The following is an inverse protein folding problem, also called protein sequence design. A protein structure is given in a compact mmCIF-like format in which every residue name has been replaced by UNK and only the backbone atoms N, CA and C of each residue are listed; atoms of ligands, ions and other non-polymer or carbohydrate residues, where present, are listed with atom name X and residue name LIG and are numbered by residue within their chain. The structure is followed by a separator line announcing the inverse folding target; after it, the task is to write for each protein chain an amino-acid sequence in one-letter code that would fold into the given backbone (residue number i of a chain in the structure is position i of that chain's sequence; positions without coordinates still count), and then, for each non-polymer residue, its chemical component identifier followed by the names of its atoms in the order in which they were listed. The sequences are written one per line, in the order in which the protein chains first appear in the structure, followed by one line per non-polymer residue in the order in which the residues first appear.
data_IF_849669365430
#
_entry.id   IF_849669365430
#
_cell.length_a   1.000
_cell.length_b   1.000
_cell.length_c   1.000
_cell.angle_alpha   90.00
_cell.angle_beta   90.00
_cell.angle_gamma   90.00
#
_symmetry.space_group_name_H-M   'P 1'
#
loop_
_entity.id
_entity.type
_entity.pdbx_description
1 polymer ?
#
# COMPACT_ATOMS: atom_id res chain seq x y z
N UNK A 1 -2.60 -10.95 -13.42
CA UNK A 1 -2.74 -11.28 -11.99
C UNK A 1 -1.93 -12.73 -11.27
N UNK A 2 -1.91 -13.91 -12.59
CA UNK A 2 -1.29 -15.09 -12.24
C UNK A 2 -0.01 -15.23 -11.52
N UNK A 3 0.73 -13.93 -12.42
CA UNK A 3 2.30 -14.07 -11.87
C UNK A 3 2.26 -13.04 -10.84
N UNK A 4 1.60 -11.85 -10.34
CA UNK A 4 1.53 -11.30 -8.84
C UNK A 4 1.03 -12.08 -7.32
N UNK A 5 0.40 -13.07 -8.20
CA UNK A 5 -0.05 -13.95 -6.97
C UNK A 5 1.08 -14.96 -7.05
N UNK A 6 1.83 -15.36 -8.21
CA UNK A 6 2.78 -16.38 -7.69
C UNK A 6 4.10 -15.89 -7.30
N UNK A 7 4.18 -14.42 -7.34
CA UNK A 7 5.67 -13.67 -7.14
C UNK A 7 5.07 -13.41 -5.56
N UNK A 8 4.07 -12.97 -5.09
CA UNK A 8 3.87 -12.76 -3.61
C UNK A 8 3.92 -14.20 -2.93
N UNK A 9 3.22 -15.22 -3.00
CA UNK A 9 3.53 -16.42 -2.35
C UNK A 9 5.39 -17.01 -2.55
N UNK A 10 5.42 -16.56 -3.47
CA UNK A 10 7.61 -17.05 -3.41
C UNK A 10 8.06 -16.55 -1.92
N UNK A 11 7.29 -14.76 -1.45
CA UNK A 11 7.98 -14.88 0.13
C UNK A 11 8.74 -16.29 0.61
N UNK A 12 7.38 -16.68 0.92
CA UNK A 12 7.52 -17.65 1.76
C UNK A 12 9.28 -18.84 1.55
N UNK A 13 9.58 -18.61 0.33
CA UNK A 13 11.04 -19.39 -0.46
C UNK A 13 12.37 -18.50 0.36
N UNK A 14 12.32 -17.17 1.02
CA UNK A 14 12.63 -16.16 1.66
C UNK A 14 12.49 -16.29 3.29
N UNK A 15 11.57 -17.06 3.73
CA UNK A 15 11.20 -17.13 4.98
C UNK A 15 11.66 -18.52 5.87
N UNK A 16 12.73 -19.38 4.95
CA UNK A 16 13.15 -20.61 5.94
C UNK A 16 13.67 -20.69 7.22
N UNK A 17 14.08 -19.44 7.46
CA UNK A 17 14.66 -19.44 8.62
C UNK A 17 14.02 -18.76 9.50
N UNK A 18 12.55 -18.69 9.37
CA UNK A 18 11.90 -18.09 10.26
C UNK A 18 11.30 -18.86 10.87
N UNK A 19 11.21 -18.55 12.67
CA UNK A 19 10.80 -18.99 13.85
C UNK A 19 9.62 -18.75 13.58
N UNK A 20 8.96 -19.79 14.47
CA UNK A 20 7.23 -19.92 14.67
C UNK A 20 6.64 -18.54 15.44
N UNK A 21 7.57 -17.90 16.35
CA UNK A 21 6.67 -16.74 17.10
C UNK A 21 7.57 -15.51 16.30
N UNK A 22 8.32 -15.29 15.23
CA UNK A 22 8.80 -14.71 14.24
C UNK A 22 8.05 -13.48 13.69
N UNK A 23 7.84 -12.10 13.45
CA UNK A 23 6.93 -11.50 13.15
C UNK A 23 7.12 -11.23 11.63
N UNK A 24 6.32 -11.23 11.00
CA UNK A 24 6.24 -11.45 9.12
C UNK A 24 5.28 -10.13 8.67
N UNK A 25 5.69 -8.98 8.19
CA UNK A 25 4.94 -8.57 7.63
C UNK A 25 4.94 -8.40 6.15
N UNK A 26 3.82 -8.40 5.28
CA UNK A 26 3.77 -8.65 3.84
C UNK A 26 2.84 -7.07 3.14
N UNK A 27 3.91 -6.67 2.36
CA UNK A 27 4.03 -5.33 1.74
C UNK A 27 3.95 -5.50 0.64
N UNK A 28 3.78 -4.62 -0.62
CA UNK A 28 4.33 -3.91 -1.98
C UNK A 28 5.69 -2.74 -1.59
N UNK A 29 6.33 -2.81 -2.31
CA UNK A 29 7.57 -2.25 -2.36
C UNK A 29 7.05 -0.86 -1.90
N UNK A 30 6.16 -0.36 -2.70
CA UNK A 30 5.66 1.44 -2.66
C UNK A 30 4.81 1.55 -0.81
N UNK A 31 5.02 0.15 -0.50
CA UNK A 31 4.18 0.51 1.24
C UNK A 31 5.01 0.23 2.07
N UNK A 32 5.16 1.33 2.70
CA UNK A 32 6.65 2.13 3.47
C UNK A 32 6.12 1.64 5.66
N UNK A 33 6.29 1.01 5.75
CA UNK A 33 5.80 0.82 6.82
C UNK A 33 6.71 2.34 8.26
N UNK A 34 5.91 2.67 8.81
CA UNK A 34 6.08 3.10 9.90
C UNK A 34 7.13 2.45 11.05
N UNK A 35 7.93 2.93 11.35
CA UNK A 35 9.10 2.22 12.56
C UNK A 35 8.29 1.64 13.80
N UNK A 36 7.75 2.84 14.17
CA UNK A 36 6.81 2.70 15.61
C UNK A 36 5.64 1.63 15.23
N UNK A 37 5.36 1.13 14.67
CA UNK A 37 4.13 0.42 14.15
C UNK A 37 4.97 -1.11 14.55
N UNK A 38 5.98 -1.40 13.99
CA UNK A 38 6.18 -2.89 14.77
C UNK A 38 6.02 -3.16 15.94
N UNK A 39 6.78 -2.33 16.67
CA UNK A 39 6.16 -2.09 18.21
C UNK A 39 4.82 -2.09 19.10
N UNK A 40 4.01 -1.81 18.03
CA UNK A 40 2.19 -1.48 18.50
C UNK A 40 1.56 -2.72 18.22
N UNK A 41 2.34 -3.95 16.89
CA UNK A 41 1.36 -5.34 16.73
C UNK A 41 1.66 -6.45 17.98
N UNK A 42 0.19 -6.42 17.68
CA UNK A 42 0.28 -7.68 19.33
C UNK A 42 0.81 -8.96 18.63
N UNK A 43 1.19 -9.51 19.16
CA UNK A 43 1.90 -10.77 18.25
C UNK A 43 0.34 -11.73 18.85
N UNK A 44 -0.40 -11.42 19.81
CA UNK A 44 -1.09 -12.79 20.11
C UNK A 44 -2.03 -12.66 19.10
N UNK A 45 -2.38 -11.48 18.26
CA UNK A 45 -3.39 -11.66 16.69
C UNK A 45 -3.26 -12.72 16.28
N UNK A 46 -4.28 -13.01 15.00
CA UNK A 46 -3.85 -13.33 14.49
C UNK A 46 -3.34 -13.17 12.88
N UNK A 47 -3.49 -11.46 13.03
CA UNK A 47 -3.69 -10.67 12.21
C UNK A 47 -4.03 -9.10 12.48
N UNK A 48 -2.83 -8.54 12.14
CA UNK A 48 -2.65 -6.45 11.98
C UNK A 48 -2.92 -6.29 10.78
N UNK A 49 -4.13 -5.97 10.54
CA UNK A 49 -3.71 -5.16 8.97
C UNK A 49 -3.42 -3.46 9.28
N UNK A 50 -2.69 -3.15 8.62
CA UNK A 50 -2.17 -1.57 8.74
C UNK A 50 -2.62 -0.82 7.53
N UNK A 51 -2.75 -0.30 8.07
CA UNK A 51 -3.65 1.29 7.11
C UNK A 51 -2.31 2.47 6.98
N UNK A 52 -2.06 2.54 5.63
CA UNK A 52 -0.93 3.46 5.53
C UNK A 52 -2.00 4.45 4.61
N UNK A 53 -1.31 6.20 5.08
CA UNK A 53 -2.39 7.34 4.17
C UNK A 53 -1.17 6.97 2.82
N UNK A 54 -2.40 6.86 1.61
CA UNK A 54 -2.08 6.94 0.54
C UNK A 54 -1.34 8.82 -0.22
N UNK A 55 -0.33 8.03 -0.80
CA UNK A 55 0.28 9.41 -1.88
C UNK A 55 0.39 9.14 -3.19
N UNK A 56 -0.27 10.07 -4.03
CA UNK A 56 -0.27 9.85 -5.31
C UNK A 56 1.16 10.64 -6.24
N UNK A 57 1.69 10.49 -6.93
CA UNK A 57 2.35 11.30 -8.09
C UNK A 57 3.73 11.85 -7.49
N UNK A 58 3.69 12.10 -6.00
CA UNK A 58 4.69 13.07 -5.08
C UNK A 58 4.75 12.30 -3.98
N UNK A 59 5.64 12.70 -3.06
CA UNK A 59 5.84 12.35 -1.86
C UNK A 59 4.86 12.97 -0.76
N UNK A 60 4.51 14.04 -0.94
CA UNK A 60 3.97 15.09 0.04
C UNK A 60 2.50 15.36 -0.19
N UNK A 61 1.93 14.40 -2.24
CA UNK A 61 0.96 14.90 -2.31
C UNK A 61 -0.14 13.80 -1.78
N UNK A 62 -0.96 13.75 -0.66
CA UNK A 62 -1.35 13.23 -0.05
C UNK A 62 -3.08 13.05 -0.97
N UNK A 63 -3.59 11.56 -1.09
CA UNK A 63 -5.13 11.70 -1.23
C UNK A 63 -6.37 11.49 -0.19
N UNK A 64 -7.11 12.24 -0.84
CA UNK A 64 -8.78 12.24 0.12
C UNK A 64 -9.86 11.87 -0.54
N UNK A 65 -10.62 10.95 0.08
CA UNK A 65 -12.12 10.96 -0.42
C UNK A 65 -12.42 11.69 -0.46
N UNK A 66 -13.94 11.60 -1.14
CA UNK A 66 -14.93 12.84 -1.71
C UNK A 66 -15.73 13.50 -0.20
N UNK A 67 -15.52 12.95 1.07
CA UNK A 67 -15.34 13.01 1.68
C UNK A 67 -14.94 13.42 3.07
N UNK A 68 -13.82 14.06 2.53
CA UNK A 68 -12.51 14.16 3.27
C UNK A 68 -11.81 13.69 3.83
N UNK A 69 -12.24 12.10 4.20
CA UNK A 69 -11.25 11.50 4.35
C UNK A 69 -10.03 11.17 4.15
N UNK A 70 -8.62 10.89 4.59
CA UNK A 70 -7.95 10.31 4.35
C UNK A 70 -7.81 9.16 3.67
N UNK A 71 -7.52 8.68 2.32
CA UNK A 71 -7.89 8.02 1.49
C UNK A 71 -6.11 6.99 2.27
N UNK A 72 -6.77 5.75 2.26
CA UNK A 72 -6.13 4.59 3.08
C UNK A 72 -5.77 3.47 2.31
N UNK A 73 -4.42 3.14 1.83
CA UNK A 73 -3.69 1.78 1.99
C UNK A 73 -4.59 0.68 2.71
N UNK A 74 -5.01 -0.57 2.94
CA UNK A 74 -5.35 -1.50 3.52
C UNK A 74 -5.07 -2.98 3.58
N UNK A 75 -4.10 -3.33 2.39
CA UNK A 75 -3.62 -4.35 2.21
C UNK A 75 -2.28 -4.63 3.10
N UNK A 76 -1.38 -4.03 3.43
CA UNK A 76 -0.17 -4.51 4.11
C UNK A 76 -0.94 -4.99 5.53
N UNK A 77 -0.01 -6.10 6.02
CA UNK A 77 -0.69 -6.83 6.93
C UNK A 77 0.79 -7.63 7.86
N UNK A 78 0.73 -7.84 8.70
CA UNK A 78 1.87 -8.87 10.15
C UNK A 78 1.15 -9.46 10.41
N UNK A 79 1.82 -10.54 10.82
CA UNK A 79 1.55 -11.41 11.75
C UNK A 79 2.71 -12.92 12.04
N UNK A 80 2.53 -13.21 12.69
CA UNK A 80 3.52 -14.07 13.62
C UNK A 80 3.54 -15.55 12.62
N UNK A 81 4.72 -15.98 11.94
CA UNK A 81 4.69 -16.84 11.01
C UNK A 81 4.34 -18.22 11.30
N UNK A 82 3.90 -18.88 12.26
CA UNK A 82 3.16 -19.95 12.41
C UNK A 82 1.71 -19.41 12.16
N UNK A 83 1.16 -18.38 12.63
CA UNK A 83 -0.06 -18.06 11.95
C UNK A 83 -0.32 -17.97 10.39
N UNK A 84 1.07 -17.85 9.73
CA UNK A 84 0.68 -17.53 8.11
C UNK A 84 0.51 -18.79 7.95
N UNK A 85 1.35 -20.06 8.37
CA UNK A 85 1.61 -21.28 7.89
C UNK A 85 -0.18 -21.91 8.03
N UNK A 86 0.11 -22.05 9.32
CA UNK A 86 -1.33 -22.96 10.02
C UNK A 86 -2.76 -22.13 9.63
N UNK A 87 -3.20 -21.12 9.72
CA UNK A 87 -4.34 -20.24 9.61
C UNK A 87 -4.34 -19.81 7.55
N UNK A 88 -3.38 -19.65 7.11
CA UNK A 88 -3.73 -18.83 6.58
C UNK A 88 -3.03 -19.58 4.68
N UNK A 89 -2.19 -20.94 5.63
CA UNK A 89 -1.47 -22.15 4.52
C UNK A 89 -0.62 -22.06 3.67
N UNK A 90 0.00 -20.40 4.60
CA UNK A 90 2.05 -20.75 4.40
C UNK A 90 1.50 -19.95 2.72
N UNK A 91 0.30 -18.69 2.17
CA UNK A 91 0.47 -18.48 1.36
C UNK A 91 0.38 -17.18 1.38
N UNK A 92 1.18 -16.01 1.37
CA UNK A 92 1.30 -14.57 1.44
C UNK A 92 0.33 -13.79 0.83
N UNK A 93 -0.27 -14.22 -0.35
CA UNK A 93 -1.16 -13.68 -1.49
C UNK A 93 -2.55 -13.95 -0.95
N UNK A 94 -2.48 -14.89 0.19
CA UNK A 94 -3.78 -15.51 0.60
C UNK A 94 -3.75 -14.77 1.83
N UNK A 95 -3.44 -14.44 2.53
CA UNK A 95 -3.14 -13.56 3.81
C UNK A 95 -3.32 -12.52 3.40
N UNK A 96 -2.74 -11.34 2.68
CA UNK A 96 -2.86 -10.23 2.09
C UNK A 96 -4.36 -9.72 1.43
N UNK A 97 -4.50 -10.82 0.36
CA UNK A 97 -6.10 -10.59 0.24
C UNK A 97 -7.35 -11.74 0.50
N UNK A 98 -7.66 -11.12 1.75
CA UNK A 98 -8.60 -11.56 3.06
C UNK A 98 -9.74 -12.04 2.35
N UNK A 99 -10.66 -10.55 1.71
CA UNK A 99 -12.04 -10.93 0.89
C UNK A 99 -11.71 -11.74 -0.16
N UNK A 100 -11.07 -11.93 -0.98
CA UNK A 100 -10.81 -13.19 -2.38
C UNK A 100 -11.03 -13.97 -1.58
N UNK A 101 -9.93 -14.61 -0.75
CA UNK A 101 -9.36 -15.54 -0.07
C UNK A 101 -10.47 -16.33 0.29
N UNK A 102 -11.36 -15.83 1.14
CA UNK A 102 -12.31 -15.91 1.89
C UNK A 102 -13.15 -16.65 1.34
N UNK A 103 -13.67 -16.09 0.13
CA UNK A 103 -14.76 -16.25 -1.19
C UNK A 103 -14.21 -17.70 -1.89
N UNK A 104 -12.67 -17.65 -2.81
CA UNK A 104 -12.31 -18.53 -3.11
C UNK A 104 -11.89 -20.11 -2.06
N UNK A 105 -11.75 -20.02 -0.95
CA UNK A 105 -11.36 -21.10 -0.19
C UNK A 105 -12.92 -21.24 0.35
N UNK A 106 -13.67 -20.78 0.70
CA UNK A 106 -15.10 -21.25 0.94
C UNK A 106 -14.94 -21.05 2.44
N UNK A 107 -14.49 -20.28 3.06
CA UNK A 107 -14.32 -19.92 4.42
C UNK A 107 -15.76 -20.12 5.04
N UNK A 108 -16.09 -21.00 6.22
CA UNK A 108 -17.13 -21.15 6.50
C UNK A 108 -17.74 -19.83 7.46
N UNK A 109 -18.99 -19.76 8.19
CA UNK A 109 -18.92 -18.63 8.96
C UNK A 109 -18.01 -18.48 10.34
N UNK A 110 -18.18 -19.58 11.04
CA UNK A 110 -16.92 -19.89 11.97
C UNK A 110 -15.59 -19.30 11.78
N UNK A 111 -14.84 -19.93 10.82
CA UNK A 111 -13.52 -19.63 10.60
C UNK A 111 -13.76 -17.85 10.56
N UNK A 112 -14.70 -17.93 9.57
CA UNK A 112 -14.63 -15.90 8.93
C UNK A 112 -14.64 -14.94 10.71
N UNK A 113 -15.55 -15.59 11.47
CA UNK A 113 -15.97 -14.83 12.59
C UNK A 113 -14.71 -14.82 13.71
N UNK A 114 -14.39 -15.97 13.90
CA UNK A 114 -12.63 -16.31 14.67
C UNK A 114 -11.86 -15.64 13.95
N UNK A 115 -11.48 -15.33 13.11
CA UNK A 115 -10.84 -14.21 12.14
C UNK A 115 -11.17 -13.16 12.61
N UNK A 116 -12.05 -12.35 12.63
CA UNK A 116 -12.34 -10.91 12.69
C UNK A 116 -12.30 -10.41 14.24
N UNK A 117 -12.68 -11.87 15.19
CA UNK A 117 -12.59 -11.36 16.59
C UNK A 117 -10.91 -10.87 17.18
N UNK A 118 -9.62 -12.20 16.33
CA UNK A 118 -8.45 -12.92 16.64
C UNK A 118 -7.80 -11.39 15.98
N UNK A 119 -8.50 -9.99 14.65
CA UNK A 119 -7.88 -9.22 13.69
C UNK A 119 -7.79 -7.99 14.58
N UNK A 120 -6.62 -6.84 14.70
CA UNK A 120 -6.60 -6.00 14.69
C UNK A 120 -6.30 -5.11 13.60
N UNK A 121 -6.34 -3.57 13.89
CA UNK A 121 -6.38 -2.52 12.67
C UNK A 121 -5.47 -1.63 13.78
N UNK A 122 -3.82 -1.45 13.02
CA UNK A 122 -3.43 -0.27 13.51
C UNK A 122 -3.59 1.09 12.39
N UNK A 123 -3.98 2.00 11.97
CA UNK A 123 -4.12 3.24 11.59
C UNK A 123 -3.04 4.33 11.81
N UNK A 124 -2.91 4.92 10.50
CA UNK A 124 -1.63 5.63 10.30
C UNK A 124 -0.14 4.45 10.27
N UNK A 125 -0.29 3.46 9.86
CA UNK A 125 0.96 3.07 10.61
C UNK A 125 1.93 2.74 8.92
N UNK A 126 2.05 4.02 8.30
CA UNK A 126 2.64 4.11 7.18
C UNK A 126 2.04 5.21 6.18
N UNK A 127 3.09 4.95 5.00
CA UNK A 127 2.87 5.53 3.86
C UNK A 127 2.74 4.58 2.66
N UNK A 128 1.52 4.57 1.56
CA UNK A 128 2.22 4.19 0.35
C UNK A 128 1.87 4.88 -0.63
N UNK A 129 3.26 5.16 -1.12
CA UNK A 129 4.04 5.82 -2.17
C UNK A 129 3.68 5.50 -3.64
N UNK A 130 2.35 5.57 -4.03
CA UNK A 130 1.93 5.30 -5.77
C UNK A 130 2.22 6.16 -6.56
N UNK A 131 3.20 5.84 -7.50
CA UNK A 131 3.99 6.45 -8.72
C UNK A 131 4.27 7.39 -8.49
N UNK A 132 5.19 7.59 -7.31
CA UNK A 132 5.83 8.67 -7.39
C UNK A 132 7.20 8.77 -8.22
N UNK A 133 7.17 9.29 -9.45
CA UNK A 133 7.77 9.21 -10.81
C UNK A 133 7.77 10.83 -11.09
N UNK A 134 8.53 11.03 -12.29
CA UNK A 134 8.48 12.41 -13.26
C UNK A 134 7.36 12.23 -14.47
N UNK A 135 7.01 13.40 -14.63
CA UNK A 135 5.89 13.11 -15.60
C UNK A 135 5.77 12.61 -16.73
N UNK A 136 7.50 12.74 -17.62
CA UNK A 136 7.45 11.69 -18.17
C UNK A 136 7.50 10.13 -17.86
N UNK A 137 7.67 9.71 -16.99
CA UNK A 137 7.90 8.26 -16.59
C UNK A 137 5.98 8.17 -16.19
N UNK A 138 5.87 9.17 -15.54
CA UNK A 138 4.03 8.67 -15.48
C UNK A 138 3.53 8.41 -16.96
N UNK A 139 3.67 9.10 -18.02
CA UNK A 139 3.50 8.97 -19.20
C UNK A 139 3.50 7.81 -20.06
N UNK A 140 5.23 7.38 -19.77
CA UNK A 140 5.36 6.26 -20.74
C UNK A 140 4.97 4.88 -19.52
N UNK A 141 4.48 4.74 -18.13
CA UNK A 141 4.19 3.85 -17.49
C UNK A 141 2.31 3.78 -17.94
N UNK A 142 1.69 4.89 -18.41
CA UNK A 142 0.25 4.84 -18.78
C UNK A 142 0.11 4.39 -20.49
N UNK A 143 1.43 4.30 -21.40
CA UNK A 143 1.09 3.73 -22.70
C UNK A 143 1.57 2.26 -22.21
N UNK A 144 2.09 1.70 -20.75
CA UNK A 144 2.68 0.19 -20.80
C UNK A 144 1.55 -0.38 -20.32
N UNK A 145 0.35 0.18 -19.32
CA UNK A 145 -0.46 -0.57 -18.42
C UNK A 145 -1.45 -0.71 -19.30
N UNK A 146 -2.14 -2.58 -19.51
CA UNK A 146 -3.15 -3.12 -20.07
C UNK A 146 -4.20 -2.27 -19.55
N UNK A 147 -4.74 -1.13 -19.22
CA UNK A 147 -6.08 -0.83 -19.63
C UNK A 147 -5.93 0.76 -20.23
N UNK A 148 -5.96 0.15 -21.69
CA UNK A 148 -6.10 1.26 -22.83
C UNK A 148 -7.39 2.12 -22.08
N UNK A 149 -8.33 2.17 -21.37
CA UNK A 149 -9.34 2.89 -20.82
C UNK A 149 -8.80 4.56 -20.31
N UNK A 150 -7.56 4.24 -19.90
CA UNK A 150 -6.89 5.29 -19.44
C UNK A 150 -5.70 6.10 -19.87
N UNK A 151 -5.59 4.90 -21.52
CA UNK A 151 -4.76 6.15 -22.37
C UNK A 151 -5.34 6.65 -23.22
N UNK A 152 -5.83 7.92 -22.95
CA UNK A 152 -6.59 8.58 -24.10
C UNK A 152 -5.62 9.84 -24.10
N UNK A 153 -5.56 10.12 -25.30
CA UNK A 153 -4.42 11.46 -25.56
C UNK A 153 -5.11 12.40 -24.90
N UNK A 154 -5.56 12.78 -24.27
CA UNK A 154 -6.42 13.77 -23.30
C UNK A 154 -5.58 14.21 -22.12
N UNK A 155 -5.37 12.72 -21.50
CA UNK A 155 -4.91 12.45 -20.26
C UNK A 155 -3.38 12.11 -20.50
N UNK A 156 -3.09 11.27 -21.78
CA UNK A 156 -1.45 10.97 -21.24
C UNK A 156 -0.69 12.02 -22.35
N UNK A 157 -0.59 13.36 -21.91
CA UNK A 157 0.19 14.48 -22.65
C UNK A 157 1.08 15.11 -21.40
N UNK A 158 2.73 14.96 -21.25
CA UNK A 158 3.42 15.53 -20.32
C UNK A 158 2.66 16.82 -19.59
N UNK A 159 2.41 17.80 -20.78
CA UNK A 159 2.22 18.83 -20.48
C UNK A 159 0.79 18.98 -19.21
N UNK A 160 -0.20 18.13 -19.53
CA UNK A 160 -1.24 18.14 -19.00
C UNK A 160 -0.96 17.22 -17.62
N UNK A 161 -0.31 15.92 -16.86
CA UNK A 161 0.18 15.48 -16.11
C UNK A 161 1.12 16.39 -15.52
N UNK A 162 2.21 17.42 -16.01
CA UNK A 162 2.28 18.14 -15.16
C UNK A 162 1.99 18.95 -14.82
N UNK A 163 0.54 19.48 -15.02
CA UNK A 163 -0.19 20.47 -15.05
C UNK A 163 -0.91 20.47 -13.29
N UNK A 164 -1.98 19.19 -13.53
CA UNK A 164 -2.51 18.77 -12.67
C UNK A 164 -1.63 17.99 -11.72
N UNK A 165 -0.50 17.43 -11.51
CA UNK A 165 0.41 17.43 -10.42
C UNK A 165 0.55 18.72 -9.52
N UNK A 166 1.32 19.92 -10.53
CA UNK A 166 1.49 21.24 -10.02
C UNK A 166 0.11 21.86 -9.33
N UNK A 167 -0.96 21.11 -9.92
CA UNK A 167 -2.54 21.87 -9.28
C UNK A 167 -3.27 20.55 -8.02
N UNK A 168 -2.29 19.77 -7.72
CA UNK A 168 -2.68 18.68 -6.51
C UNK A 168 -3.92 18.20 -7.20
N UNK A 169 -4.15 17.83 -8.76
CA UNK A 169 -5.46 17.40 -9.27
C UNK A 169 -5.04 16.09 -9.60
N UNK A 170 -5.81 14.92 -10.07
CA UNK A 170 -5.96 14.10 -10.64
C UNK A 170 -6.12 13.69 -11.81
N UNK A 171 -4.98 13.00 -12.65
CA UNK A 171 -4.41 12.69 -13.68
C UNK A 171 -5.79 12.52 -15.04
N UNK A 172 -6.70 11.70 -14.13
CA UNK A 172 -7.50 10.77 -14.89
C UNK A 172 -9.43 11.57 -14.06
N UNK A 173 -9.27 12.31 -13.79
CA UNK A 173 -10.37 12.93 -13.13
C UNK A 173 -11.15 12.62 -11.95
N UNK A 174 -10.66 11.21 -11.38
CA UNK A 174 -11.31 10.42 -10.48
C UNK A 174 -11.93 11.53 -9.13
N UNK A 175 -13.28 11.07 -8.48
CA UNK A 175 -13.88 11.53 -7.74
C UNK A 175 -12.45 11.12 -6.21
N UNK A 176 -11.72 11.91 -6.20
CA UNK A 176 -10.82 11.94 -5.11
C UNK A 176 -9.95 13.68 -5.17
N UNK A 177 -9.63 14.34 -3.95
CA UNK A 177 -9.01 15.55 -3.70
C UNK A 177 -7.27 14.96 -3.77
N UNK A 178 -6.32 15.35 -4.12
CA UNK A 178 -4.76 15.63 -3.80
C UNK A 178 -4.76 16.88 -2.86
N UNK A 179 -3.98 16.81 -1.98
CA UNK A 179 -3.66 17.90 -0.76
C UNK A 179 -2.54 17.50 -0.62
N UNK A 180 -1.53 18.44 -1.35
CA UNK A 180 -0.21 18.81 -0.37
C UNK A 180 -0.15 19.01 0.76
N UNK A 181 1.12 17.94 1.66
CA UNK A 181 1.18 17.54 2.72
C UNK A 181 2.65 18.84 2.96
N UNK A 182 2.70 19.32 4.11
CA UNK A 182 3.98 19.51 4.82
C UNK A 182 4.76 18.57 5.54
N UNK A 183 6.07 18.23 4.90
CA UNK A 183 6.90 17.26 4.72
C UNK A 183 7.80 17.90 6.35
N UNK A 184 7.20 17.11 7.34
CA UNK A 184 7.80 17.45 8.74
C UNK A 184 8.29 15.60 8.73
N UNK A 185 9.13 15.25 9.75
CA UNK A 185 9.55 13.86 10.17
C UNK A 185 8.67 13.26 11.34
N UNK A 186 7.80 14.24 11.59
CA UNK A 186 6.11 13.63 12.52
C UNK A 186 5.46 13.11 11.32
N UNK A 187 5.19 13.41 10.61
CA UNK A 187 4.37 12.51 9.17
C UNK A 187 5.08 12.00 8.02
N UNK A 188 6.59 11.95 8.12
CA UNK A 188 6.63 11.43 6.87
C UNK A 188 8.27 10.63 7.20
N UNK A 189 8.30 9.72 6.44
CA UNK A 189 9.99 9.23 6.86
C UNK A 189 10.88 10.31 6.80
N UNK A 190 11.41 9.92 8.21
CA UNK A 190 12.76 10.50 8.46
C UNK A 190 13.99 11.04 7.50
N UNK A 191 14.39 10.23 6.76
CA UNK A 191 14.68 9.68 5.58
C UNK A 191 14.63 10.76 4.47
N UNK A 192 13.29 10.71 4.03
CA UNK A 192 12.91 12.06 3.03
C UNK A 192 12.81 12.90 3.87
N UNK A 193 12.52 13.76 4.58
CA UNK A 193 12.86 15.26 5.06
C UNK A 193 13.87 15.71 5.95
N UNK A 194 15.75 14.79 5.81
CA UNK A 194 16.23 15.11 6.39
C UNK A 194 17.24 15.13 4.48
N UNK A 195 16.65 14.97 3.60
CA UNK A 195 17.09 14.62 2.64
C UNK A 195 16.26 15.14 1.20
N UNK A 196 15.38 16.18 1.95
CA UNK A 196 14.38 17.06 0.81
C UNK A 196 15.12 17.45 -0.51
N UNK A 197 16.34 18.04 -0.96
CA UNK A 197 17.54 18.49 -1.88
C UNK A 197 17.35 17.38 -2.72
N UNK A 198 17.70 16.30 -2.55
CA UNK A 198 17.78 14.45 -3.13
C UNK A 198 16.73 14.39 -4.21
N UNK A 199 15.48 14.58 -3.00
CA UNK A 199 14.18 14.66 -3.78
C UNK A 199 12.73 15.58 -4.23
N UNK A 200 13.72 16.54 -4.48
CA UNK A 200 13.42 17.77 -4.97
C UNK A 200 12.40 17.65 -5.98
N UNK A 201 12.94 15.99 -7.26
CA UNK A 201 12.06 16.60 -8.29
C UNK A 201 10.85 15.37 -7.82
N UNK A 202 10.82 14.92 -7.16
CA UNK A 202 9.16 14.35 -6.69
C UNK A 202 8.92 14.94 -5.41
N UNK A 203 8.89 16.46 -4.87
CA UNK A 203 7.98 17.04 -3.82
C UNK A 203 7.56 18.24 -4.80
N UNK A 204 6.36 18.75 -4.09
CA UNK A 204 6.04 19.62 -4.28
C UNK A 204 5.43 20.92 -3.51
#
# INVERSE_FOLDING_TARGET
MANEAAQRNAIMQGLTQASDDDLILVSDVDEIFSPQVVASINPKKLCTTIYQNFYNYQFNLQVFNTDNTPRKCKLPRATQYKNLVSFFGGEPESFRNLKRTRSVKNWSWLKWNWFKINNSIIDNGGWHFSWVMTPERISEKMSTISHTEYDLPEFNNPEHIMKVIKNAEDIWGRDRTLTRQELTVENFPEYIVRHKDKFSAFII
#
